data_IF_651907021593
#
_entry.id   IF_651907021593
#
_cell.length_a   1.000
_cell.length_b   1.000
_cell.length_c   1.000
_cell.angle_alpha   90.00
_cell.angle_beta   90.00
_cell.angle_gamma   90.00
#
_symmetry.space_group_name_H-M   'P 1'
#
loop_
_entity.id
_entity.type
_entity.pdbx_description
1 polymer ?
#
# COMPACT_ATOMS: atom_id res chain seq x y z
N UNK A 1 67.69 -31.96 14.74
CA UNK A 1 67.70 -32.86 14.36
C UNK A 1 66.20 -33.22 13.77
N UNK A 2 65.79 -33.79 12.34
CA UNK A 2 64.87 -34.54 12.14
C UNK A 2 63.73 -35.40 13.38
N UNK A 3 62.90 -35.81 13.09
CA UNK A 3 61.90 -36.00 11.45
C UNK A 3 60.05 -36.14 12.34
N UNK A 4 59.50 -35.51 11.44
CA UNK A 4 58.27 -35.44 10.26
C UNK A 4 57.79 -37.15 11.09
N UNK A 5 56.62 -37.22 11.09
CA UNK A 5 55.55 -38.08 10.13
C UNK A 5 54.14 -37.36 10.43
N UNK A 6 53.51 -37.26 9.17
CA UNK A 6 52.20 -37.65 8.70
C UNK A 6 51.42 -38.24 8.79
N UNK A 7 49.87 -38.70 8.53
CA UNK A 7 49.25 -39.43 8.17
C UNK A 7 47.50 -38.99 8.24
N UNK A 8 47.10 -38.69 7.33
CA UNK A 8 45.70 -38.29 6.96
C UNK A 8 44.48 -39.69 7.89
N UNK A 9 43.64 -39.39 8.25
CA UNK A 9 42.35 -40.17 7.23
C UNK A 9 41.03 -39.10 7.30
N UNK A 10 40.07 -39.00 6.35
CA UNK A 10 38.89 -38.57 6.06
C UNK A 10 37.63 -40.03 6.35
N UNK A 11 36.83 -39.68 6.56
CA UNK A 11 35.28 -40.17 6.34
C UNK A 11 34.12 -39.94 6.47
N UNK A 12 33.03 -40.17 5.62
CA UNK A 12 32.23 -39.88 5.41
C UNK A 12 30.16 -40.37 6.05
N UNK A 13 29.46 -39.90 5.66
CA UNK A 13 27.96 -40.27 6.12
C UNK A 13 27.36 -40.63 7.62
N UNK A 14 26.64 -40.12 8.15
CA UNK A 14 24.68 -40.58 7.72
C UNK A 14 23.95 -39.73 8.51
N UNK A 15 22.73 -39.20 7.65
CA UNK A 15 21.45 -39.12 7.83
C UNK A 15 21.12 -40.12 8.67
N UNK A 16 20.46 -39.77 9.95
CA UNK A 16 19.65 -40.67 10.43
C UNK A 16 18.15 -40.12 10.93
N UNK A 17 17.25 -40.30 10.26
CA UNK A 17 15.87 -39.56 11.20
C UNK A 17 15.76 -40.93 12.37
N UNK A 18 15.38 -40.22 13.62
CA UNK A 18 14.40 -41.30 14.52
C UNK A 18 13.73 -40.39 15.23
N UNK A 19 12.26 -40.55 14.98
CA UNK A 19 11.37 -41.63 15.52
C UNK A 19 11.66 -42.00 16.46
N UNK A 20 10.61 -42.19 17.32
CA UNK A 20 10.00 -42.10 18.92
C UNK A 20 10.64 -42.62 20.14
N UNK A 21 10.53 -42.00 21.36
CA UNK A 21 9.59 -43.16 22.11
C UNK A 21 8.54 -42.36 22.49
N UNK A 22 6.68 -42.76 22.43
CA UNK A 22 6.23 -42.46 23.56
C UNK A 22 6.40 -42.96 24.47
N UNK A 23 6.10 -42.29 26.04
CA UNK A 23 5.96 -42.24 27.46
C UNK A 23 4.12 -43.24 27.40
N UNK A 24 4.01 -43.69 27.79
CA UNK A 24 2.69 -43.92 28.69
C UNK A 24 2.64 -43.67 29.93
N UNK A 25 1.39 -43.53 30.81
CA UNK A 25 1.18 -42.28 31.79
C UNK A 25 1.57 -42.66 33.01
N UNK A 26 1.90 -41.40 33.52
CA UNK A 26 2.06 -40.68 34.89
C UNK A 26 0.60 -39.43 35.49
N UNK A 27 0.34 -39.85 36.46
CA UNK A 27 -0.35 -38.98 36.71
C UNK A 27 -0.16 -37.56 37.51
N UNK A 28 -0.75 -36.67 37.60
CA UNK A 28 -0.55 -35.39 37.67
C UNK A 28 -0.30 -34.45 36.95
N UNK A 29 -0.80 -33.59 37.11
CA UNK A 29 -0.71 -31.99 36.78
C UNK A 29 -1.22 -31.62 35.13
N UNK A 30 -2.28 -30.69 35.84
CA UNK A 30 -3.12 -29.58 34.73
C UNK A 30 -4.19 -30.37 33.80
N UNK A 31 -5.07 -30.18 33.96
CA UNK A 31 -6.06 -30.08 32.53
C UNK A 31 -6.05 -28.85 32.43
N UNK A 32 -5.44 -28.92 31.21
CA UNK A 32 -5.47 -27.47 30.13
C UNK A 32 -6.58 -27.76 29.81
N UNK A 33 -7.53 -26.72 30.10
CA UNK A 33 -9.13 -26.72 29.48
C UNK A 33 -9.00 -26.14 27.82
N UNK A 34 -8.83 -26.63 27.07
CA UNK A 34 -8.89 -26.58 25.78
C UNK A 34 -10.09 -25.42 25.44
N UNK A 35 -10.58 -24.63 26.06
CA UNK A 35 -11.85 -24.37 25.42
C UNK A 35 -11.73 -24.09 23.52
N UNK A 36 -12.93 -25.22 23.06
CA UNK A 36 -13.17 -25.21 22.23
C UNK A 36 -14.57 -24.41 21.99
N UNK A 37 -13.74 -22.78 21.93
CA UNK A 37 -15.29 -21.98 21.62
C UNK A 37 -15.09 -21.69 19.89
N UNK A 38 -16.26 -22.60 19.75
CA UNK A 38 -16.27 -22.56 17.83
C UNK A 38 -17.68 -20.56 18.21
N UNK A 39 -16.44 -19.78 18.40
CA UNK A 39 -16.65 -18.75 17.93
C UNK A 39 -17.25 -18.42 16.57
N UNK A 40 -18.65 -18.05 16.21
CA UNK A 40 -18.33 -17.43 14.62
C UNK A 40 -17.58 -16.83 13.93
N UNK A 41 -17.00 -17.36 12.76
CA UNK A 41 -16.04 -16.74 12.44
C UNK A 41 -16.78 -15.47 11.96
N UNK A 42 -16.67 -14.40 12.56
CA UNK A 42 -16.37 -12.85 11.64
C UNK A 42 -15.40 -12.40 10.43
N UNK A 43 -16.39 -12.86 8.90
CA UNK A 43 -15.56 -12.85 8.03
C UNK A 43 -14.38 -11.73 8.36
N UNK A 44 -13.11 -12.05 8.28
CA UNK A 44 -12.10 -11.37 8.39
C UNK A 44 -12.51 -9.93 7.24
N UNK A 45 -12.92 -8.77 7.61
CA UNK A 45 -12.62 -7.34 6.36
C UNK A 45 -11.41 -8.15 5.53
N UNK A 46 -11.50 -7.75 4.12
CA UNK A 46 -10.30 -7.99 3.35
C UNK A 46 -9.05 -6.85 3.77
N UNK A 47 -8.06 -7.09 4.16
CA UNK A 47 -6.86 -6.15 4.25
C UNK A 47 -6.86 -5.05 3.03
N UNK A 48 -6.85 -4.16 3.27
CA UNK A 48 -6.90 -3.40 1.71
C UNK A 48 -5.58 -2.91 1.19
N UNK A 49 -4.62 -2.99 0.30
CA UNK A 49 -3.44 -3.11 0.41
C UNK A 49 -3.09 -1.67 0.40
N UNK A 50 -1.74 -1.35 0.58
CA UNK A 50 -1.82 -0.02 0.34
C UNK A 50 -0.31 0.58 -0.26
N UNK A 51 -0.96 1.90 -1.02
CA UNK A 51 0.41 2.38 -1.91
C UNK A 51 1.60 2.46 -1.41
N UNK A 52 2.81 2.73 -1.99
CA UNK A 52 3.94 2.61 -1.55
C UNK A 52 4.17 4.11 -2.40
N UNK A 53 4.92 5.18 -1.72
CA UNK A 53 5.68 6.39 -1.87
C UNK A 53 6.91 5.86 -3.05
N UNK A 54 7.51 5.15 -3.09
CA UNK A 54 8.30 5.04 -4.57
C UNK A 54 7.49 3.93 -5.25
N UNK A 55 6.51 3.61 -5.57
CA UNK A 55 5.57 2.65 -6.29
C UNK A 55 5.69 2.53 -7.62
N UNK A 56 6.24 2.27 -8.57
CA UNK A 56 5.47 2.25 -9.77
C UNK A 56 4.03 2.51 -10.02
N UNK A 57 3.36 3.49 -11.53
CA UNK A 57 2.07 2.85 -11.59
C UNK A 57 1.71 1.71 -12.04
N UNK A 58 2.20 0.86 -12.38
CA UNK A 58 2.12 -0.53 -12.77
C UNK A 58 1.61 -1.09 -11.45
N UNK A 59 2.26 -1.07 -10.76
CA UNK A 59 2.62 -1.98 -9.00
C UNK A 59 0.89 -1.10 -8.25
N UNK A 60 0.64 0.04 -8.94
CA UNK A 60 -0.56 0.56 -8.39
C UNK A 60 -2.09 0.30 -9.32
N UNK A 61 -1.49 0.17 -10.06
CA UNK A 61 -2.75 -0.33 -11.24
C UNK A 61 -3.36 -2.05 -10.63
N UNK A 62 -2.16 -2.99 -10.51
CA UNK A 62 -2.36 -4.52 -10.32
C UNK A 62 -2.86 -4.35 -8.86
N UNK A 63 -2.72 -3.27 -7.83
CA UNK A 63 -3.38 -3.40 -6.52
C UNK A 63 -4.86 -3.35 -6.98
N UNK A 64 -5.29 -2.58 -7.49
CA UNK A 64 -6.44 -1.99 -8.15
C UNK A 64 -7.89 -3.48 -8.40
N UNK A 65 -7.03 -4.25 -9.17
CA UNK A 65 -7.48 -6.07 -9.27
C UNK A 65 -8.93 -5.96 -8.70
N UNK A 66 -8.76 -6.41 -7.52
CA UNK A 66 -9.65 -6.52 -6.40
C UNK A 66 -10.64 -5.50 -6.70
N UNK A 67 -10.44 -4.08 -6.45
CA UNK A 67 -11.62 -2.91 -6.59
C UNK A 67 -12.39 -3.33 -7.92
N UNK A 68 -11.62 -3.38 -9.40
CA UNK A 68 -11.96 -3.38 -10.16
C UNK A 68 -13.01 -4.52 -10.75
N UNK A 69 -12.54 -5.18 -10.11
CA UNK A 69 -13.56 -7.07 -9.95
C UNK A 69 -14.72 -6.27 -9.31
N UNK A 70 -15.01 -5.74 -8.29
CA UNK A 70 -15.95 -5.43 -7.07
C UNK A 70 -16.86 -4.48 -8.33
N UNK A 71 -16.50 -3.62 -8.68
CA UNK A 71 -16.95 -2.79 -9.79
C UNK A 71 -18.23 -3.23 -10.63
N UNK A 72 -17.30 -4.38 -11.35
CA UNK A 72 -17.85 -5.22 -12.17
C UNK A 72 -19.08 -5.57 -11.74
N UNK A 73 -18.70 -6.53 -10.40
CA UNK A 73 -19.80 -7.22 -9.91
C UNK A 73 -20.94 -6.85 -9.36
N UNK A 74 -20.67 -5.40 -9.42
CA UNK A 74 -22.12 -4.22 -9.22
C UNK A 74 -22.00 -3.20 -10.67
N UNK A 75 -22.15 -4.03 -11.08
CA UNK A 75 -22.54 -3.38 -12.86
C UNK A 75 -21.66 -2.04 -13.39
N UNK A 76 -20.64 -1.79 -12.49
CA UNK A 76 -20.05 -0.50 -12.70
C UNK A 76 -18.84 -1.06 -13.75
N UNK A 77 -17.98 -0.25 -14.24
CA UNK A 77 -16.88 -0.17 -15.16
C UNK A 77 -15.74 0.40 -14.66
N UNK A 78 -14.53 -0.08 -14.59
CA UNK A 78 -13.45 0.60 -13.99
C UNK A 78 -13.47 1.79 -14.78
N UNK A 79 -12.88 3.20 -14.52
CA UNK A 79 -12.91 4.77 -15.37
C UNK A 79 -11.92 4.04 -16.64
N UNK A 80 -10.78 3.48 -16.19
CA UNK A 80 -9.89 2.85 -17.57
C UNK A 80 -10.84 2.17 -19.15
N UNK A 81 -11.95 1.51 -18.81
CA UNK A 81 -12.83 1.20 -19.41
C UNK A 81 -13.86 2.28 -19.98
N UNK A 82 -14.26 3.05 -19.59
CA UNK A 82 -15.37 4.63 -20.11
C UNK A 82 -14.56 4.63 -21.57
N UNK A 83 -13.74 4.85 -21.86
CA UNK A 83 -13.29 5.32 -22.95
C UNK A 83 -13.59 3.92 -24.02
N UNK A 84 -13.86 4.58 -25.49
CA UNK A 84 -13.70 2.89 -26.36
C UNK A 84 -12.33 3.25 -27.41
N UNK A 85 -11.44 3.46 -26.97
CA UNK A 85 -10.20 4.30 -28.27
C UNK A 85 -10.03 5.68 -27.98
N UNK A 86 -9.97 6.57 -29.24
CA UNK A 86 -10.31 7.49 -29.09
C UNK A 86 -12.03 8.36 -29.10
N UNK A 87 -13.17 7.76 -28.87
CA UNK A 87 -14.41 8.12 -29.10
C UNK A 87 -14.55 8.49 -27.39
N UNK A 88 -15.02 9.63 -27.19
CA UNK A 88 -15.45 10.21 -26.02
C UNK A 88 -16.73 10.08 -26.17
N UNK A 89 -17.45 9.64 -24.88
CA UNK A 89 -19.06 8.92 -25.06
C UNK A 89 -19.75 10.08 -24.79
N UNK A 90 -21.01 10.16 -25.12
CA UNK A 90 -22.07 11.25 -24.66
C UNK A 90 -22.19 11.79 -23.82
N UNK A 91 -22.06 12.80 -23.25
CA UNK A 91 -22.49 13.73 -21.94
C UNK A 91 -23.20 12.53 -21.19
N UNK A 92 -24.36 12.33 -21.55
CA UNK A 92 -25.62 11.49 -20.80
C UNK A 92 -25.34 10.45 -20.49
N UNK A 93 -24.46 9.66 -21.37
CA UNK A 93 -23.35 7.86 -21.02
C UNK A 93 -22.36 8.33 -20.21
N UNK A 94 -21.96 9.72 -20.05
CA UNK A 94 -20.63 9.67 -18.97
C UNK A 94 -21.44 10.11 -17.86
N UNK A 95 -22.91 10.17 -17.71
CA UNK A 95 -23.58 10.71 -16.43
C UNK A 95 -23.44 9.63 -16.10
N UNK A 96 -24.12 8.19 -16.89
CA UNK A 96 -24.97 6.91 -16.17
C UNK A 96 -23.51 6.08 -15.84
N UNK A 97 -22.30 6.35 -16.49
CA UNK A 97 -21.42 5.56 -16.17
C UNK A 97 -21.28 6.11 -14.84
N UNK A 98 -20.95 7.34 -14.32
CA UNK A 98 -20.82 7.64 -13.10
C UNK A 98 -21.26 7.80 -11.96
N UNK A 99 -22.64 7.81 -12.51
CA UNK A 99 -23.62 7.09 -11.16
C UNK A 99 -23.41 5.73 -10.98
N UNK A 100 -23.60 5.07 -11.88
CA UNK A 100 -23.25 3.07 -11.78
C UNK A 100 -21.88 3.49 -10.31
N UNK A 101 -20.80 3.76 -10.82
CA UNK A 101 -19.51 3.77 -10.94
C UNK A 101 -19.71 4.64 -9.48
N UNK A 102 -20.28 5.20 -9.04
CA UNK A 102 -20.33 6.14 -7.10
C UNK A 102 -21.03 4.44 -6.65
N UNK A 103 -22.57 4.75 -7.06
CA UNK A 103 -23.36 3.65 -6.21
C UNK A 103 -22.43 2.52 -6.03
N UNK A 104 -21.46 1.54 -7.17
CA UNK A 104 -20.47 0.63 -6.26
C UNK A 104 -19.57 1.06 -5.74
N UNK A 105 -18.76 2.03 -5.88
CA UNK A 105 -17.87 2.38 -4.85
C UNK A 105 -17.93 2.65 -3.22
N UNK A 106 -19.30 3.19 -3.34
CA UNK A 106 -19.96 3.00 -1.91
C UNK A 106 -19.86 1.43 -1.14
N UNK A 107 -19.67 0.27 -2.22
CA UNK A 107 -19.44 -0.97 -1.02
C UNK A 107 -18.08 -1.29 -1.73
N UNK A 108 -17.36 -0.87 -2.91
CA UNK A 108 -16.05 -1.64 -3.33
C UNK A 108 -14.90 -0.43 -2.51
N UNK A 109 -15.24 0.78 -2.41
CA UNK A 109 -14.16 1.11 -1.97
C UNK A 109 -13.59 0.80 -0.56
N UNK A 110 -14.41 1.37 0.33
CA UNK A 110 -14.42 0.95 1.60
C UNK A 110 -13.52 -0.73 1.95
N UNK A 111 -13.67 -1.75 1.06
CA UNK A 111 -13.37 -2.81 1.08
C UNK A 111 -11.98 -3.52 0.24
N UNK A 112 -11.99 -2.37 -1.18
CA UNK A 112 -10.59 -2.97 -2.14
C UNK A 112 -10.05 -1.85 -2.44
N UNK A 113 -10.24 -0.51 -2.49
CA UNK A 113 -9.78 0.60 -3.19
C UNK A 113 -8.22 0.69 -2.40
N UNK A 114 -7.34 0.67 -3.03
CA UNK A 114 -5.93 0.95 -1.87
C UNK A 114 -6.05 1.89 -1.51
N UNK A 115 -5.29 1.93 0.03
CA UNK A 115 -4.77 3.12 1.06
C UNK A 115 -3.70 3.93 0.25
N UNK A 116 -3.72 5.17 0.67
CA UNK A 116 -2.84 6.08 0.42
C UNK A 116 -1.43 5.62 0.89
N UNK A 117 -0.25 6.21 0.44
CA UNK A 117 0.84 5.75 1.08
C UNK A 117 1.14 6.57 2.32
N UNK A 118 1.31 5.70 3.42
CA UNK A 118 1.54 6.06 5.00
C UNK A 118 1.97 7.30 5.25
N UNK A 119 2.42 8.27 4.52
CA UNK A 119 2.83 9.28 4.70
C UNK A 119 1.90 10.97 4.71
N UNK A 120 1.26 9.88 3.73
CA UNK A 120 -0.25 11.15 2.93
C UNK A 120 -1.72 10.47 3.94
N UNK A 121 -1.25 9.55 4.48
CA UNK A 121 -2.32 8.82 4.83
C UNK A 121 -3.22 10.00 6.60
N UNK A 122 -3.77 10.45 6.31
CA UNK A 122 -5.08 11.13 7.39
C UNK A 122 -4.49 10.41 8.93
N UNK A 123 -4.78 9.22 8.78
CA UNK A 123 -4.81 8.49 9.93
C UNK A 123 -3.06 8.15 10.49
N UNK A 124 -2.15 9.05 9.91
CA UNK A 124 -0.67 8.68 10.09
C UNK A 124 -0.73 9.95 10.94
N UNK A 125 -0.49 10.36 12.03
CA UNK A 125 0.12 11.60 12.99
C UNK A 125 1.22 12.79 12.10
N UNK A 126 2.04 12.05 11.75
CA UNK A 126 3.39 12.66 10.53
C UNK A 126 3.30 12.92 9.34
N UNK A 127 1.55 12.78 8.68
CA UNK A 127 1.55 12.92 7.88
C UNK A 127 1.18 14.80 7.53
N UNK A 128 0.54 15.52 8.27
CA UNK A 128 0.80 16.72 8.27
C UNK A 128 2.37 17.22 8.12
N UNK A 129 3.03 16.70 8.74
CA UNK A 129 4.33 17.15 9.03
C UNK A 129 4.88 17.05 7.78
N UNK A 130 4.81 15.91 7.26
CA UNK A 130 5.32 15.43 5.60
C UNK A 130 5.14 16.31 4.72
N UNK A 131 3.54 16.81 4.39
CA UNK A 131 2.88 17.41 3.50
C UNK A 131 3.59 18.90 3.39
N UNK A 132 3.96 19.52 5.28
CA UNK A 132 4.42 20.79 5.35
C UNK A 132 6.39 20.96 4.89
N UNK A 133 6.70 19.40 4.56
CA UNK A 133 7.98 19.52 4.18
C UNK A 133 8.33 19.21 2.65
N UNK A 134 7.30 18.60 2.10
CA UNK A 134 7.06 18.67 0.83
C UNK A 134 7.09 20.07 0.19
N UNK A 135 5.90 20.74 0.66
CA UNK A 135 5.75 22.42 0.45
C UNK A 135 7.22 23.02 0.49
N UNK A 136 7.79 22.57 1.70
CA UNK A 136 9.57 23.51 1.89
C UNK A 136 9.76 23.51 0.90
N UNK A 137 9.64 22.20 0.90
CA UNK A 137 10.91 21.57 -0.64
C UNK A 137 10.90 22.19 -2.02
N UNK A 138 9.95 22.39 -2.42
CA UNK A 138 9.03 22.82 -3.82
C UNK A 138 9.08 24.49 -3.56
N UNK A 139 8.65 25.21 -2.41
CA UNK A 139 9.33 26.55 -2.55
C UNK A 139 10.81 26.42 -2.52
N UNK A 140 11.61 25.77 -1.94
CA UNK A 140 13.38 25.86 -1.74
C UNK A 140 13.56 25.63 -3.31
N UNK A 141 12.46 25.12 -4.37
CA UNK A 141 13.17 24.78 -5.71
C UNK A 141 12.59 25.95 -6.67
N UNK A 142 12.28 26.88 -6.16
CA UNK A 142 11.59 27.84 -6.77
C UNK A 142 9.32 27.84 -7.12
N UNK A 143 8.97 26.93 -7.14
CA UNK A 143 7.21 26.70 -6.87
C UNK A 143 6.89 27.93 -6.33
N UNK A 144 5.99 28.98 -6.76
CA UNK A 144 5.76 29.98 -6.24
C UNK A 144 4.05 30.02 -5.44
N UNK A 145 3.15 29.29 -6.16
CA UNK A 145 1.98 28.98 -5.20
C UNK A 145 2.06 27.30 -5.00
N UNK A 146 2.31 27.07 -4.24
CA UNK A 146 2.23 25.60 -3.72
C UNK A 146 1.95 26.07 -1.80
N UNK A 147 1.00 25.44 -1.46
CA UNK A 147 0.89 25.32 -0.27
C UNK A 147 0.36 24.06 0.84
N UNK A 148 -0.02 23.63 2.03
CA UNK A 148 -0.50 22.32 2.19
C UNK A 148 -2.06 22.82 2.38
N UNK A 149 -3.11 21.87 1.95
CA UNK A 149 -4.34 22.36 1.75
C UNK A 149 -4.91 22.44 3.16
N UNK A 150 -6.33 22.33 2.82
CA UNK A 150 -7.73 22.24 4.10
C UNK A 150 -7.49 21.05 5.23
N UNK A 151 -7.16 19.92 4.82
CA UNK A 151 -7.28 19.05 5.41
C UNK A 151 -5.57 18.97 5.87
N UNK A 152 -4.78 19.46 5.43
CA UNK A 152 -3.12 19.42 6.51
C UNK A 152 -2.52 18.02 5.72
N UNK A 153 -2.80 17.60 5.10
CA UNK A 153 -2.15 16.61 4.30
C UNK A 153 -1.97 16.36 2.53
N UNK A 154 -2.99 17.03 2.20
CA UNK A 154 -2.88 16.94 0.64
C UNK A 154 -1.56 18.62 0.27
N UNK A 155 -0.87 18.63 -0.82
CA UNK A 155 -0.22 19.96 -1.33
C UNK A 155 -1.17 20.61 -2.18
N UNK A 156 -1.33 21.36 -2.28
CA UNK A 156 -1.92 22.56 -3.25
C UNK A 156 -1.00 23.25 -4.39
N UNK A 157 -1.28 23.20 -5.71
CA UNK A 157 -0.11 24.01 -6.69
C UNK A 157 -1.39 24.91 -7.33
N UNK A 158 -1.05 26.13 -7.56
CA UNK A 158 -1.30 26.67 -8.66
C UNK A 158 -2.00 28.07 -7.62
N UNK A 159 -2.03 27.66 -6.39
CA UNK A 159 -2.95 28.64 -5.84
C UNK A 159 -4.51 29.40 -6.38
N UNK A 160 -5.35 30.46 -5.76
CA UNK A 160 -6.21 30.89 -6.47
C UNK A 160 -6.29 31.03 -7.79
N UNK A 161 -5.30 31.24 -8.52
CA UNK A 161 -5.46 31.73 -10.09
C UNK A 161 -5.31 30.49 -10.93
N UNK A 162 -4.78 29.45 -10.32
CA UNK A 162 -4.45 28.10 -10.94
C UNK A 162 -3.46 28.56 -12.32
N UNK A 163 -1.88 28.99 -11.61
CA UNK A 163 -0.97 29.32 -12.49
C UNK A 163 -0.40 28.32 -12.92
N UNK A 164 -0.40 28.59 -14.03
CA UNK A 164 -0.12 26.75 -14.69
C UNK A 164 1.76 26.77 -14.68
N UNK A 165 2.46 27.14 -14.09
CA UNK A 165 3.59 27.79 -14.52
C UNK A 165 3.71 26.64 -13.02
N UNK A 166 3.59 26.82 -11.69
CA UNK A 166 3.29 26.38 -10.24
C UNK A 166 3.22 24.79 -10.67
N UNK A 167 2.08 24.70 -11.40
CA UNK A 167 1.10 23.43 -11.62
C UNK A 167 2.16 22.78 -12.41
N UNK A 168 2.75 22.66 -13.63
CA UNK A 168 3.26 21.87 -14.04
C UNK A 168 5.06 21.88 -13.69
N UNK A 169 5.38 22.72 -12.77
CA UNK A 169 6.67 22.55 -12.46
C UNK A 169 6.86 21.92 -11.06
N UNK A 170 5.69 22.15 -10.60
CA UNK A 170 5.38 21.21 -9.05
C UNK A 170 5.20 20.05 -9.11
N UNK A 171 4.09 19.80 -9.97
CA UNK A 171 4.19 18.35 -10.10
C UNK A 171 5.12 17.88 -10.81
N UNK A 172 6.59 17.98 -11.58
CA UNK A 172 7.36 17.56 -11.92
C UNK A 172 8.41 17.31 -10.96
N UNK A 173 8.48 18.51 -9.71
CA UNK A 173 9.46 18.31 -8.75
C UNK A 173 8.45 17.14 -7.47
N UNK A 174 7.45 17.30 -7.51
CA UNK A 174 6.92 16.94 -6.01
C UNK A 174 7.02 15.16 -6.25
N UNK A 175 8.11 14.83 -6.85
CA UNK A 175 8.12 13.43 -6.39
C UNK A 175 9.76 12.80 -5.55
N UNK A 176 10.68 13.81 -6.23
CA UNK A 176 12.21 14.59 -5.56
C UNK A 176 11.63 15.08 -3.78
N UNK A 177 10.81 15.93 -4.02
CA UNK A 177 10.48 16.31 -2.53
C UNK A 177 9.74 15.53 -1.35
N UNK A 178 8.65 14.76 -2.37
CA UNK A 178 8.03 13.36 -1.53
C UNK A 178 8.99 12.67 -0.76
N UNK A 179 10.10 12.20 -2.23
CA UNK A 179 11.17 11.33 -1.57
C UNK A 179 12.38 11.91 -0.37
N UNK A 180 12.53 13.36 -0.69
CA UNK A 180 13.29 14.30 0.45
C UNK A 180 12.65 14.29 1.65
N UNK A 181 11.36 14.18 1.61
CA UNK A 181 10.58 14.47 3.14
C UNK A 181 10.64 13.21 4.05
N UNK A 182 10.24 12.30 2.69
CA UNK A 182 10.32 10.60 3.69
C UNK A 182 11.21 10.34 4.23
N UNK A 183 12.47 10.97 3.44
CA UNK A 183 14.07 10.78 4.50
C UNK A 183 14.20 11.10 5.63
N UNK A 184 13.62 12.26 5.65
CA UNK A 184 13.55 13.71 7.17
C UNK A 184 13.14 12.59 7.74
N UNK A 185 11.83 11.49 8.31
CA UNK A 185 10.92 10.87 9.11
C UNK A 185 11.66 9.91 9.72
N UNK A 186 12.80 9.00 9.21
CA UNK A 186 13.50 8.35 9.58
C UNK A 186 14.76 8.56 10.57
N UNK A 187 14.43 9.66 10.90
CA UNK A 187 15.87 10.78 11.65
C UNK A 187 15.15 10.97 12.97
#
# INVERSE_FOLDING_TARGET
>A
MRRIHLVLLVAVIALSACDSPEPEPDQGGGKVASLTSSAPKASAKPERPRERLDGTPEEYEAMLGPYNKCLKEHGALPKSEWYQGDQVPEKSKLVELAEKATEADRICGPLYSPLPPWEKDPANPEARDFARDVVKCLKGKGIKYVEVGDDGVEVELGGAKNDVPSIRNGLDLMPECERQAAANLKK
#
